data_IF_361585683255
#
_entry.id   IF_361585683255
#
_cell.length_a   1.000
_cell.length_b   1.000
_cell.length_c   1.000
_cell.angle_alpha   90.00
_cell.angle_beta   90.00
_cell.angle_gamma   90.00
#
_symmetry.space_group_name_H-M   'P 1'
#
loop_
_entity.id
_entity.type
_entity.pdbx_description
1 polymer ?
#
# COMPACT_ATOMS: atom_id res chain seq x y z
N UNK A 1 -9.63 -1.63 -16.69
CA UNK A 1 -8.51 -0.78 -17.15
C UNK A 1 -7.64 -1.10 -18.31
N UNK A 2 -7.45 -0.71 -19.53
CA UNK A 2 -6.32 -1.02 -20.70
C UNK A 2 -5.05 -1.00 -20.59
N UNK A 3 -4.71 -2.24 -20.88
CA UNK A 3 -2.94 -2.18 -21.02
C UNK A 3 -2.34 -0.98 -21.07
N UNK A 4 -2.48 0.00 -22.15
CA UNK A 4 -2.14 0.93 -22.42
C UNK A 4 -2.26 2.39 -21.39
N UNK A 5 -3.32 2.17 -20.22
CA UNK A 5 -3.64 2.79 -19.08
C UNK A 5 -2.28 2.44 -18.16
N UNK A 6 -2.71 1.04 -18.01
CA UNK A 6 -1.61 0.57 -17.13
C UNK A 6 -0.25 1.03 -17.14
N UNK A 7 0.63 1.08 -18.36
CA UNK A 7 1.45 1.43 -18.48
C UNK A 7 1.71 2.80 -18.18
N UNK A 8 0.43 3.50 -18.67
CA UNK A 8 0.95 4.90 -18.06
C UNK A 8 0.96 5.06 -16.97
N UNK A 9 0.27 4.69 -15.99
CA UNK A 9 0.54 4.77 -14.69
C UNK A 9 1.77 3.82 -14.20
N UNK A 10 2.35 2.57 -14.64
CA UNK A 10 3.32 2.22 -14.18
C UNK A 10 4.68 3.30 -14.63
N UNK A 11 4.62 4.08 -15.53
CA UNK A 11 5.68 5.62 -15.92
C UNK A 11 5.24 6.54 -15.05
N UNK A 12 4.10 6.70 -14.50
CA UNK A 12 4.43 7.77 -13.59
C UNK A 12 4.56 7.63 -12.35
N UNK A 13 4.57 6.07 -12.00
CA UNK A 13 5.13 6.02 -10.93
C UNK A 13 6.69 5.32 -10.56
N UNK A 14 7.34 5.09 -11.98
CA UNK A 14 9.11 5.00 -11.82
C UNK A 14 9.15 6.51 -11.93
N UNK A 15 8.49 7.56 -12.67
CA UNK A 15 8.94 8.73 -12.37
C UNK A 15 9.06 9.44 -11.11
N UNK A 16 8.15 9.08 -10.34
CA UNK A 16 8.05 9.38 -8.78
C UNK A 16 8.79 8.55 -7.57
N UNK A 17 9.33 7.52 -8.14
CA UNK A 17 10.32 6.63 -7.53
C UNK A 17 11.87 7.05 -7.48
N UNK A 18 11.60 7.94 -9.25
CA UNK A 18 13.21 8.49 -9.93
C UNK A 18 13.23 9.51 -8.86
N UNK A 19 12.36 10.54 -8.68
CA UNK A 19 12.21 11.56 -7.90
C UNK A 19 12.71 11.55 -6.54
N UNK A 20 12.35 10.71 -6.03
CA UNK A 20 12.53 10.24 -4.59
C UNK A 20 13.62 9.06 -4.44
N UNK A 21 14.87 8.90 -5.65
CA UNK A 21 16.02 8.33 -5.85
C UNK A 21 15.35 7.11 -5.17
N UNK A 22 14.31 6.06 -5.14
CA UNK A 22 14.17 5.05 -4.71
C UNK A 22 14.18 4.25 -5.77
N UNK A 23 15.61 3.27 -5.69
CA UNK A 23 15.96 2.52 -6.79
C UNK A 23 15.15 0.75 -6.42
N UNK A 24 14.60 0.31 -7.35
CA UNK A 24 14.05 -0.72 -7.65
C UNK A 24 14.43 -2.14 -7.43
N UNK A 25 14.27 -3.55 -7.46
CA UNK A 25 14.82 -4.49 -7.56
C UNK A 25 14.85 -4.99 -9.12
N UNK A 26 15.90 -5.38 -9.98
CA UNK A 26 15.87 -6.04 -10.75
C UNK A 26 14.81 -6.64 -11.59
N UNK A 27 14.20 -7.38 -11.30
CA UNK A 27 13.21 -8.49 -11.77
C UNK A 27 11.77 -7.34 -11.74
N UNK A 28 11.56 -6.33 -11.26
CA UNK A 28 10.50 -5.23 -11.45
C UNK A 28 10.96 -4.53 -13.19
N UNK A 29 11.79 -4.84 -13.67
CA UNK A 29 11.66 -4.20 -15.22
C UNK A 29 11.90 -5.23 -15.66
N UNK A 30 11.77 -6.80 -15.84
CA UNK A 30 11.79 -7.54 -16.73
C UNK A 30 10.37 -7.65 -17.66
N UNK A 31 11.24 -7.70 -19.10
CA UNK A 31 9.95 -8.20 -20.34
C UNK A 31 9.72 -9.35 -19.64
N UNK A 32 8.59 -9.74 -20.83
CA UNK A 32 7.68 -11.36 -20.81
C UNK A 32 8.71 -11.77 -21.45
N UNK A 33 9.77 -11.25 -22.14
CA UNK A 33 10.85 -12.33 -22.65
C UNK A 33 11.31 -13.02 -21.76
N UNK A 34 11.98 -12.06 -20.95
CA UNK A 34 12.71 -12.33 -19.55
C UNK A 34 12.57 -13.22 -19.03
N UNK A 35 11.30 -12.96 -18.00
CA UNK A 35 10.16 -13.78 -17.24
C UNK A 35 9.72 -15.23 -18.40
N UNK A 36 10.00 -15.33 -19.50
CA UNK A 36 9.89 -16.67 -19.90
C UNK A 36 11.57 -17.60 -20.11
N UNK A 37 12.54 -17.07 -19.68
CA UNK A 37 13.18 -17.51 -19.74
C UNK A 37 13.63 -17.71 -18.32
N UNK A 38 13.16 -17.16 -17.46
CA UNK A 38 13.53 -16.95 -15.57
C UNK A 38 13.27 -18.66 -15.36
N UNK A 39 14.31 -19.02 -14.69
CA UNK A 39 14.58 -20.48 -14.57
C UNK A 39 13.77 -20.48 -13.05
N UNK A 40 13.95 -21.44 -12.04
CA UNK A 40 13.99 -22.31 -10.76
C UNK A 40 13.97 -20.96 -9.82
N UNK A 41 15.33 -20.09 -10.13
CA UNK A 41 15.70 -19.16 -9.32
C UNK A 41 15.04 -17.67 -8.67
N UNK A 42 13.94 -17.80 -9.59
CA UNK A 42 12.59 -16.66 -9.85
C UNK A 42 11.64 -17.44 -9.12
N UNK A 43 11.53 -18.67 -8.11
CA UNK A 43 10.32 -19.18 -7.60
C UNK A 43 9.78 -18.28 -6.25
N UNK A 44 10.82 -17.58 -5.80
CA UNK A 44 10.13 -16.74 -4.62
C UNK A 44 9.19 -15.74 -5.60
N UNK A 45 10.24 -15.10 -6.46
CA UNK A 45 9.36 -13.75 -6.72
C UNK A 45 7.52 -14.38 -7.15
N UNK A 46 7.80 -15.18 -8.05
CA UNK A 46 6.40 -16.08 -7.70
C UNK A 46 5.63 -16.28 -7.41
N UNK A 47 5.76 -17.40 -6.23
CA UNK A 47 5.47 -18.07 -5.31
C UNK A 47 4.89 -16.84 -4.03
N UNK A 48 5.50 -15.76 -3.72
CA UNK A 48 5.41 -14.93 -3.02
C UNK A 48 4.46 -13.35 -3.89
N UNK A 49 4.57 -13.41 -4.98
CA UNK A 49 3.33 -12.44 -5.37
C UNK A 49 4.23 -10.85 -5.56
N UNK A 50 5.43 -11.42 -6.02
CA UNK A 50 6.39 -9.64 -5.91
C UNK A 50 5.85 -9.08 -7.42
N UNK A 51 6.43 -8.02 -7.48
CA UNK A 51 6.34 -7.19 -8.45
C UNK A 51 5.03 -6.21 -8.60
N UNK A 52 4.69 -5.28 -10.08
CA UNK A 52 3.74 -4.63 -9.95
C UNK A 52 2.13 -5.13 -9.87
N UNK A 53 1.44 -4.34 -8.87
CA UNK A 53 -0.06 -4.27 -9.04
C UNK A 53 -1.01 -2.77 -9.92
N UNK A 54 -1.36 -2.55 -10.24
CA UNK A 54 -2.30 -1.50 -10.65
C UNK A 54 -3.67 -2.07 -10.27
N UNK A 55 -4.26 -1.92 -9.69
CA UNK A 55 -5.82 -1.64 -9.12
C UNK A 55 -7.08 -0.92 -9.03
N UNK A 56 -8.11 -0.99 -9.69
CA UNK A 56 -8.93 -0.23 -9.44
C UNK A 56 -10.70 -0.78 -8.64
N UNK A 57 -9.57 -1.76 -7.97
CA UNK A 57 -10.60 -2.54 -7.27
C UNK A 57 -12.20 -2.90 -7.86
N UNK A 58 -11.86 -3.08 -9.41
CA UNK A 58 -13.57 -3.55 -9.72
C UNK A 58 -14.07 -2.56 -10.43
N UNK A 59 -13.44 -1.25 -9.62
CA UNK A 59 -15.12 -0.21 -9.78
C UNK A 59 -15.27 0.13 -11.45
N UNK A 60 -13.92 0.29 -12.28
CA UNK A 60 -13.75 1.24 -13.56
C UNK A 60 -13.42 2.35 -13.41
N UNK A 61 -13.05 2.87 -11.89
CA UNK A 61 -12.71 4.53 -11.74
C UNK A 61 -11.53 4.81 -11.11
N UNK A 62 -10.41 3.98 -12.04
CA UNK A 62 -8.84 4.27 -11.06
C UNK A 62 -8.78 5.35 -10.61
N UNK A 63 -8.84 6.64 -11.35
CA UNK A 63 -8.62 8.04 -10.79
C UNK A 63 -9.37 8.28 -9.55
N UNK A 64 -10.30 7.70 -9.52
CA UNK A 64 -10.13 8.34 -7.93
C UNK A 64 -10.56 7.27 -6.94
N UNK A 65 -10.87 6.32 -7.47
CA UNK A 65 -10.50 4.41 -6.56
C UNK A 65 -9.61 3.64 -7.01
N UNK A 66 -7.93 3.96 -6.68
CA UNK A 66 -7.38 2.88 -7.27
C UNK A 66 -5.96 3.38 -6.41
N UNK A 67 -5.29 2.25 -6.87
CA UNK A 67 -3.95 2.09 -5.85
C UNK A 67 -3.15 1.60 -7.07
N UNK A 68 -1.77 1.86 -7.48
CA UNK A 68 -0.72 1.20 -8.21
C UNK A 68 0.36 1.41 -6.67
N UNK A 69 0.94 -0.41 -6.93
CA UNK A 69 2.02 -0.60 -6.13
C UNK A 69 2.66 -1.56 -6.57
N UNK A 70 4.07 -1.54 -5.81
CA UNK A 70 5.17 -2.73 -5.97
C UNK A 70 5.60 -3.84 -4.66
N UNK A 71 5.16 -5.21 -4.73
CA UNK A 71 5.63 -5.66 -3.40
C UNK A 71 6.66 -6.01 -3.50
N UNK A 72 8.13 -5.72 -2.94
CA UNK A 72 9.60 -5.39 -2.87
C UNK A 72 9.45 -6.95 -2.09
N UNK A 73 8.61 -7.32 -1.14
CA UNK A 73 9.08 -8.32 -0.33
C UNK A 73 7.92 -8.96 -0.02
N UNK A 74 7.50 -10.02 0.30
CA UNK A 74 6.22 -10.71 0.78
C UNK A 74 7.41 -12.28 1.93
N UNK A 75 6.63 -13.01 2.41
CA UNK A 75 7.11 -14.27 3.45
C UNK A 75 6.03 -15.45 2.29
N UNK A 76 6.44 -16.33 2.27
CA UNK A 76 6.24 -17.68 2.31
C UNK A 76 5.74 -18.45 3.73
N UNK A 77 4.99 -18.93 3.36
CA UNK A 77 4.59 -20.59 4.76
C UNK A 77 6.42 -20.72 5.30
N UNK A 78 6.80 -20.40 6.90
CA UNK A 78 7.45 -20.60 7.17
C UNK A 78 9.18 -19.99 6.80
N UNK A 79 9.02 -18.87 6.43
CA UNK A 79 9.77 -17.53 5.94
C UNK A 79 10.14 -16.77 6.41
N UNK A 80 10.28 -15.46 5.29
CA UNK A 80 10.37 -14.04 5.89
C UNK A 80 9.23 -13.97 6.90
N UNK A 81 8.69 -13.29 7.95
CA UNK A 81 7.85 -12.70 8.44
C UNK A 81 7.14 -11.50 8.26
N UNK A 82 7.94 -11.01 7.43
CA UNK A 82 7.36 -9.38 7.07
C UNK A 82 7.33 -9.68 5.44
N UNK A 83 6.35 -8.45 4.86
CA UNK A 83 6.29 -7.79 3.44
C UNK A 83 6.90 -6.52 3.31
N UNK A 84 6.66 -5.83 2.52
CA UNK A 84 7.63 -5.09 2.26
C UNK A 84 6.73 -4.43 0.64
N UNK A 85 5.91 -2.97 0.85
CA UNK A 85 5.43 -2.43 -0.74
C UNK A 85 5.76 -0.60 -0.75
N UNK A 86 6.04 -0.54 -1.69
CA UNK A 86 6.18 0.81 -2.18
C UNK A 86 4.56 0.92 -3.35
N UNK A 87 4.34 2.07 -2.84
CA UNK A 87 2.75 2.69 -3.75
C UNK A 87 3.20 4.20 -3.94
N UNK A 88 1.98 4.02 -5.12
CA UNK A 88 1.88 5.37 -5.52
C UNK A 88 0.52 6.14 -5.38
N UNK A 89 0.07 7.01 -4.11
CA UNK A 89 -0.89 7.47 -4.30
C UNK A 89 -1.63 8.52 -5.09
N UNK A 90 -2.30 8.92 -5.66
CA UNK A 90 -2.66 10.06 -6.38
C UNK A 90 -3.83 11.32 -5.80
N UNK A 91 -3.40 12.02 -5.79
CA UNK A 91 -4.15 13.73 -5.31
C UNK A 91 -5.84 13.08 -5.37
N UNK A 92 -6.11 12.98 -4.46
CA UNK A 92 -7.91 12.48 -4.03
C UNK A 92 -7.99 11.24 -4.49
N UNK A 93 -6.90 10.45 -5.25
CA UNK A 93 -7.25 9.09 -5.55
C UNK A 93 -7.44 7.96 -4.39
N UNK A 94 -8.70 7.41 -4.30
CA UNK A 94 -8.90 7.18 -2.42
C UNK A 94 -8.57 5.63 -2.25
N UNK A 95 -7.71 4.86 -1.85
CA UNK A 95 -7.55 3.32 -1.05
C UNK A 95 -8.66 2.93 -0.54
N UNK A 96 -9.45 2.52 -0.88
CA UNK A 96 -10.90 2.19 0.11
C UNK A 96 -10.71 1.58 1.05
N UNK A 97 -11.81 1.84 2.31
CA UNK A 97 -11.96 2.02 3.31
C UNK A 97 -12.08 -0.10 3.50
N UNK A 98 -10.65 -0.10 4.62
CA UNK A 98 -10.81 -1.31 4.62
C UNK A 98 -9.92 -1.88 5.53
N UNK A 99 -10.13 -3.35 6.64
CA UNK A 99 -8.81 -3.74 7.50
C UNK A 99 -8.44 -4.97 7.03
N UNK A 100 -7.41 -5.35 8.09
CA UNK A 100 -6.62 -6.58 8.60
C UNK A 100 -7.12 -7.16 9.76
N UNK A 101 -7.62 -8.67 9.66
CA UNK A 101 -7.90 -9.63 10.42
C UNK A 101 -6.70 -9.78 11.27
N UNK A 102 -5.44 -9.80 10.66
CA UNK A 102 -4.60 -10.51 11.16
C UNK A 102 -3.09 -9.62 10.92
N UNK A 103 -2.95 -9.12 9.93
CA UNK A 103 -1.72 -8.00 9.45
C UNK A 103 -1.67 -6.87 10.53
N UNK A 104 -0.76 -6.49 11.09
CA UNK A 104 0.08 -5.20 11.75
C UNK A 104 1.08 -4.91 10.42
N UNK A 105 0.57 -3.73 10.26
CA UNK A 105 1.59 -2.17 9.14
C UNK A 105 1.50 -1.15 9.36
N UNK A 106 2.91 -0.79 9.08
CA UNK A 106 3.50 0.31 8.74
C UNK A 106 3.30 1.14 7.86
N UNK A 107 2.43 2.38 7.33
CA UNK A 107 2.42 2.70 6.43
C UNK A 107 2.76 4.45 6.28
N UNK A 108 3.80 5.02 5.57
CA UNK A 108 4.47 5.33 5.81
C UNK A 108 4.84 6.63 4.26
N UNK A 109 4.74 7.87 4.74
CA UNK A 109 4.52 9.19 3.40
C UNK A 109 6.50 8.96 3.41
N UNK A 110 6.42 8.41 2.43
CA UNK A 110 8.01 8.51 1.77
C UNK A 110 8.35 9.51 1.15
N UNK A 111 7.19 10.85 0.69
CA UNK A 111 7.32 11.87 0.53
C UNK A 111 6.71 12.52 -0.86
N UNK A 112 6.66 13.80 -1.03
CA UNK A 112 5.56 14.30 -2.05
C UNK A 112 4.59 15.14 -0.98
N UNK A 113 3.36 14.83 -1.56
CA UNK A 113 2.49 15.42 -0.55
C UNK A 113 1.89 14.96 1.07
N UNK A 114 0.98 15.90 1.31
CA UNK A 114 0.84 15.04 2.79
C UNK A 114 -0.29 13.62 2.12
N UNK A 115 -0.18 12.70 2.86
CA UNK A 115 -0.74 11.32 3.00
C UNK A 115 -2.07 11.57 4.54
N UNK A 116 -3.29 11.15 3.50
CA UNK A 116 -4.53 11.38 4.55
C UNK A 116 -5.16 10.35 4.89
N UNK A 117 -5.45 9.80 5.85
CA UNK A 117 -6.56 8.96 6.10
C UNK A 117 -7.41 9.49 7.29
N UNK A 118 -8.68 8.16 7.07
CA UNK A 118 -9.66 7.82 7.23
C UNK A 118 -9.71 6.54 8.30
N UNK A 119 -9.83 6.78 9.60
CA UNK A 119 -9.73 5.51 10.31
C UNK A 119 -11.43 5.46 11.31
N UNK A 120 -11.28 3.66 11.18
CA UNK A 120 -11.98 3.56 12.78
C UNK A 120 -11.43 2.15 13.51
N UNK A 121 -12.45 1.84 14.15
CA UNK A 121 -12.37 0.89 15.25
C UNK A 121 -12.96 -0.69 14.28
N UNK A 122 -13.12 -1.89 14.96
CA UNK A 122 -13.51 -2.94 13.91
C UNK A 122 -13.95 -3.49 15.79
N UNK A 123 -15.05 -4.55 15.84
CA UNK A 123 -15.48 -5.20 16.77
C UNK A 123 -14.81 -6.61 16.66
N UNK A 124 -14.89 -7.87 17.32
CA UNK A 124 -14.08 -9.09 17.07
C UNK A 124 -14.86 -9.59 15.95
N UNK A 125 -15.87 -9.19 15.40
CA UNK A 125 -16.76 -9.82 14.36
C UNK A 125 -16.73 -8.51 13.00
N UNK A 126 -15.60 -7.84 12.93
CA UNK A 126 -15.41 -7.27 11.68
C UNK A 126 -16.10 -5.89 11.65
N UNK A 127 -17.64 -5.51 12.67
CA UNK A 127 -18.06 -4.25 12.48
C UNK A 127 -17.09 -3.43 12.83
N UNK A 128 -17.63 -1.99 12.10
CA UNK A 128 -17.14 -0.77 12.23
C UNK A 128 -17.62 -0.28 13.43
N UNK A 129 -17.00 0.39 14.56
CA UNK A 129 -17.57 1.45 15.60
C UNK A 129 -17.10 2.73 15.56
N UNK A 130 -18.00 3.72 15.75
CA UNK A 130 -17.61 5.02 16.00
C UNK A 130 -16.66 5.60 17.16
N UNK A 131 -16.12 4.77 17.45
CA UNK A 131 -14.93 5.42 18.51
C UNK A 131 -13.67 5.35 18.54
N UNK A 132 -13.25 6.51 19.04
CA UNK A 132 -11.96 6.99 19.08
C UNK A 132 -10.74 6.40 18.70
N UNK A 133 -9.96 6.20 17.51
CA UNK A 133 -8.82 5.21 17.27
C UNK A 133 -7.57 5.16 17.78
N UNK A 134 -6.84 4.87 18.73
CA UNK A 134 -5.98 4.74 19.64
C UNK A 134 -4.52 4.17 18.63
N UNK A 135 -3.83 4.79 18.40
CA UNK A 135 -2.55 4.22 17.46
C UNK A 135 -1.47 5.10 17.64
N UNK A 136 -0.34 4.30 17.28
CA UNK A 136 1.09 5.02 17.33
C UNK A 136 1.29 6.05 15.80
N UNK A 137 2.03 7.18 16.07
CA UNK A 137 2.58 7.80 14.86
C UNK A 137 3.85 7.93 15.33
N UNK A 138 4.79 7.52 14.87
CA UNK A 138 6.29 7.56 14.53
C UNK A 138 6.88 7.02 16.21
N UNK A 139 5.96 5.77 16.44
CA UNK A 139 6.18 5.58 17.94
C UNK A 139 5.80 6.18 19.28
N UNK A 140 4.91 7.21 19.29
CA UNK A 140 3.87 8.13 19.99
C UNK A 140 2.73 7.87 19.52
N UNK A 141 2.15 7.34 20.86
CA UNK A 141 0.26 6.82 21.02
C UNK A 141 0.13 8.37 20.79
N UNK A 142 -1.05 8.51 20.01
CA UNK A 142 -2.32 9.17 19.45
C UNK A 142 -3.67 8.49 19.76
N UNK A 143 -4.15 9.68 19.88
CA UNK A 143 -6.28 9.21 19.35
C UNK A 143 -6.59 10.33 18.57
N UNK A 144 -6.91 9.56 17.58
CA UNK A 144 -7.65 10.35 16.69
C UNK A 144 -9.28 9.85 16.50
N UNK A 145 -10.35 10.98 16.35
CA UNK A 145 -11.34 10.79 15.89
C UNK A 145 -12.23 9.70 15.18
N UNK A 146 -12.87 8.77 15.11
CA UNK A 146 -13.53 8.11 14.01
C UNK A 146 -13.82 8.76 13.07
N UNK A 147 -13.80 8.47 11.66
CA UNK A 147 -13.91 8.95 11.02
C UNK A 147 -13.66 10.22 9.98
N UNK A 148 -12.91 11.20 11.02
CA UNK A 148 -12.11 12.30 10.93
C UNK A 148 -10.84 11.85 10.16
N UNK A 149 -10.31 12.96 8.71
CA UNK A 149 -9.39 12.90 8.06
C UNK A 149 -8.18 14.01 9.04
N UNK A 150 -7.31 12.95 8.82
CA UNK A 150 -5.86 13.65 9.12
C UNK A 150 -4.95 13.51 8.64
N UNK A 151 -3.78 13.85 8.85
CA UNK A 151 -2.65 13.55 7.25
C UNK A 151 -1.21 13.25 7.96
N UNK A 152 -0.83 12.80 7.18
CA UNK A 152 1.15 12.71 7.19
C UNK A 152 1.76 13.56 6.18
N UNK A 153 2.61 14.03 7.00
CA UNK A 153 4.03 14.77 6.24
C UNK A 153 4.92 13.76 6.03
N UNK A 154 5.80 14.48 4.88
CA UNK A 154 6.87 13.26 4.21
C UNK A 154 7.50 12.94 5.54
N UNK A 155 8.22 11.33 6.00
CA UNK A 155 8.98 11.49 6.75
C UNK A 155 7.97 10.21 8.15
N UNK A 156 6.77 11.07 8.23
CA UNK A 156 6.00 10.30 9.39
C UNK A 156 5.21 8.99 8.50
N UNK A 157 5.12 8.27 9.51
CA UNK A 157 4.02 6.75 9.56
C UNK A 157 3.34 6.61 10.67
N UNK A 158 2.16 5.75 10.25
CA UNK A 158 1.54 4.97 11.14
C UNK A 158 1.63 3.50 10.89
N UNK A 159 1.46 2.54 12.41
CA UNK A 159 1.23 1.50 12.81
C UNK A 159 -0.23 1.45 12.96
N UNK A 160 -0.92 0.27 12.01
CA UNK A 160 -1.76 0.06 12.08
C UNK A 160 -2.25 -1.41 12.25
N UNK A 161 -2.96 -1.34 13.71
CA UNK A 161 -3.02 -3.16 14.31
C UNK A 161 -4.54 -3.69 13.34
N UNK A 162 -4.21 -4.80 13.29
CA UNK A 162 -5.36 -5.78 13.40
C UNK A 162 -6.51 -5.13 13.78
N UNK A 163 -7.95 -5.25 12.85
CA UNK A 163 -9.00 -4.55 13.27
C UNK A 163 -9.54 -3.02 13.47
N UNK A 164 -8.47 -2.82 12.05
CA UNK A 164 -8.29 -1.31 12.50
C UNK A 164 -8.65 -0.63 11.10
N UNK A 165 -9.97 -0.38 10.51
CA UNK A 165 -10.47 0.18 9.11
C UNK A 165 -9.38 1.56 9.18
N UNK A 166 -9.28 1.39 7.82
CA UNK A 166 -8.56 2.60 7.00
C UNK A 166 -8.73 2.62 5.43
N UNK A 167 -8.65 3.82 5.42
CA UNK A 167 -8.57 4.09 4.15
C UNK A 167 -7.94 5.48 3.85
N UNK A 168 -6.81 5.88 2.79
CA UNK A 168 -5.77 6.75 2.46
C UNK A 168 -5.94 7.21 1.97
N UNK A 169 -5.37 8.23 0.78
CA UNK A 169 -5.14 9.08 -0.22
C UNK A 169 -4.12 10.25 -0.13
N UNK A 170 -3.58 10.67 -1.53
CA UNK A 170 -2.82 11.65 -1.70
C UNK A 170 -3.80 12.96 -0.93
N UNK A 171 -3.23 14.22 -0.61
CA UNK A 171 -4.05 15.33 -0.62
C UNK A 171 -4.06 16.01 -2.10
N UNK A 172 -4.67 17.31 -2.22
CA UNK A 172 -4.89 17.67 -3.13
C UNK A 172 -3.43 18.57 -3.36
N UNK A 173 -2.40 18.70 -2.59
CA UNK A 173 -1.24 19.21 -2.78
C UNK A 173 0.13 18.29 -3.68
N UNK A 174 -0.57 17.23 -4.12
CA UNK A 174 0.50 16.49 -4.58
C UNK A 174 0.06 14.83 -4.47
N UNK A 175 0.91 14.40 -5.73
CA UNK A 175 1.44 12.69 -5.57
C UNK A 175 2.00 12.23 -4.26
N UNK A 176 1.80 11.32 -3.31
CA UNK A 176 2.29 10.84 -2.20
C UNK A 176 3.31 9.23 -2.52
N UNK A 177 4.48 8.90 -2.26
CA UNK A 177 5.35 8.01 -2.36
C UNK A 177 4.65 7.35 -1.18
N UNK A 178 4.51 6.36 -1.36
CA UNK A 178 4.18 5.55 0.15
C UNK A 178 4.78 4.16 0.45
N UNK A 179 5.40 4.17 1.29
CA UNK A 179 5.61 2.48 2.21
C UNK A 179 4.50 1.96 2.45
N UNK A 180 4.99 0.66 3.00
CA UNK A 180 4.34 -0.20 3.46
C UNK A 180 5.16 -0.94 3.98
N UNK A 181 5.62 -1.34 5.50
CA UNK A 181 6.17 -2.27 5.66
C UNK A 181 5.13 -2.81 7.15
N UNK A 182 5.11 -4.57 6.59
CA UNK A 182 4.19 -5.34 7.38
C UNK A 182 4.03 -6.78 7.56
N UNK A 183 3.33 -7.54 8.70
CA UNK A 183 3.97 -8.89 8.68
C UNK A 183 3.68 -9.12 7.46
N UNK A 184 3.45 -10.82 6.92
CA UNK A 184 3.47 -11.30 5.49
C UNK A 184 1.41 -10.75 5.20
N UNK A 185 1.69 -10.29 3.65
CA UNK A 185 0.81 -9.88 2.77
C UNK A 185 -0.26 -11.25 2.49
N UNK A 186 -1.68 -11.77 2.69
CA UNK A 186 -2.13 -12.17 2.20
C UNK A 186 -3.87 -11.45 2.05
N UNK A 187 -3.64 -10.87 0.66
CA UNK A 187 -4.65 -10.33 0.15
C UNK A 187 -5.77 -11.07 -0.10
N UNK A 188 -6.03 -12.67 -0.09
CA UNK A 188 -7.26 -13.07 0.07
C UNK A 188 -7.76 -13.46 1.08
N UNK A 189 -7.03 -14.30 2.32
CA UNK A 189 -7.51 -14.57 3.71
C UNK A 189 -7.58 -13.61 4.55
N UNK A 190 -7.08 -12.10 4.46
CA UNK A 190 -6.95 -11.04 5.53
C UNK A 190 -7.29 -9.82 5.36
N UNK A 191 -8.06 -9.64 3.96
CA UNK A 191 -9.41 -8.88 3.93
C UNK A 191 -10.73 -9.23 4.17
#
# INVERSE_FOLDING_TARGET
MKRSEINGIIRQFEDMLARHCFALPPFTGFTPEQWAEAGHEWDEVRQAGLGWDVTDYGLGQYEKTGLALITLRNGLPGGKPYAEKIMLSQPLQVCPLHFHWKKTEDIINRGGGELMFILYNADADGNRLDTDVTLHRDGRRVTVPAGVPFGLMPGESLTLEPLCYHAFYASEAGSVLVGEVSSCNDDVADN
#
